data_IF_374347404964
#
_entry.id   IF_374347404964
#
_cell.length_a   1.000
_cell.length_b   1.000
_cell.length_c   1.000
_cell.angle_alpha   90.00
_cell.angle_beta   90.00
_cell.angle_gamma   90.00
#
_symmetry.space_group_name_H-M   'P 1'
#
loop_
_entity.id
_entity.type
_entity.pdbx_description
1 polymer ?
#
# COMPACT_ATOMS: atom_id res chain seq x y z
N UNK A 1 -15.51 -54.85 19.49
CA UNK A 1 -15.33 -53.76 18.96
C UNK A 1 -16.82 -52.89 19.17
N UNK A 2 -17.50 -52.54 20.20
CA UNK A 2 -17.84 -51.46 20.16
C UNK A 2 -17.88 -50.33 21.10
N UNK A 3 -16.36 -50.12 21.29
CA UNK A 3 -15.46 -48.91 21.67
C UNK A 3 -14.77 -48.30 20.80
N UNK A 4 -14.91 -48.59 19.81
CA UNK A 4 -13.74 -47.89 18.67
C UNK A 4 -15.25 -46.87 17.65
N UNK A 5 -15.88 -46.37 17.95
CA UNK A 5 -17.30 -46.13 17.33
C UNK A 5 -18.04 -44.32 17.57
N UNK A 6 -16.74 -44.42 18.77
CA UNK A 6 -17.51 -42.88 19.60
C UNK A 6 -16.40 -42.23 20.75
N UNK A 7 -14.82 -42.02 19.51
CA UNK A 7 -14.26 -41.38 19.23
C UNK A 7 -13.46 -40.88 17.80
N UNK A 8 -13.75 -40.99 17.10
CA UNK A 8 -13.75 -39.82 16.07
C UNK A 8 -15.08 -39.01 15.55
N UNK A 9 -15.90 -39.02 16.30
CA UNK A 9 -16.90 -38.25 16.07
C UNK A 9 -16.65 -36.34 16.82
N UNK A 10 -15.67 -36.30 17.21
CA UNK A 10 -15.48 -35.20 18.15
C UNK A 10 -14.55 -34.16 17.40
N UNK A 11 -13.77 -34.80 16.52
CA UNK A 11 -12.43 -34.34 15.87
C UNK A 11 -12.52 -33.67 14.36
N UNK A 12 -14.04 -33.90 13.74
CA UNK A 12 -13.72 -32.99 12.72
C UNK A 12 -14.89 -31.74 12.95
N UNK A 13 -15.49 -31.53 13.90
CA UNK A 13 -16.33 -30.65 14.89
C UNK A 13 -15.50 -29.56 15.21
N UNK A 14 -13.96 -29.52 15.57
CA UNK A 14 -13.52 -28.48 16.34
C UNK A 14 -12.02 -28.00 15.08
N UNK A 15 -12.56 -28.09 13.68
CA UNK A 15 -11.86 -27.47 12.66
C UNK A 15 -12.87 -26.21 11.80
N UNK A 16 -13.39 -25.98 12.77
CA UNK A 16 -14.33 -24.77 12.12
C UNK A 16 -14.39 -23.17 12.83
N UNK A 17 -13.13 -23.09 13.66
CA UNK A 17 -12.63 -22.16 14.41
C UNK A 17 -11.51 -21.76 14.44
N UNK A 18 -11.16 -20.62 13.95
CA UNK A 18 -9.60 -20.10 13.60
C UNK A 18 -8.96 -20.38 12.13
N UNK A 19 -9.39 -19.96 11.32
CA UNK A 19 -8.58 -18.96 10.16
C UNK A 19 -9.75 -18.33 9.66
N UNK A 20 -9.70 -17.28 10.45
CA UNK A 20 -10.39 -15.89 10.03
C UNK A 20 -9.25 -14.97 10.00
N UNK A 21 -8.35 -14.73 8.96
CA UNK A 21 -7.15 -13.72 9.20
C UNK A 21 -8.24 -12.23 9.52
N UNK A 22 -7.72 -12.10 10.42
CA UNK A 22 -7.95 -10.80 10.82
C UNK A 22 -7.48 -9.51 10.59
N UNK A 23 -7.80 -9.21 8.73
CA UNK A 23 -7.14 -8.00 8.10
C UNK A 23 -7.36 -8.37 6.95
N UNK A 24 -9.02 -8.43 6.55
CA UNK A 24 -9.51 -8.36 4.99
C UNK A 24 -10.96 -7.82 4.94
N UNK A 25 -11.49 -6.49 5.08
CA UNK A 25 -12.63 -6.28 4.74
C UNK A 25 -12.38 -6.34 3.19
N UNK A 26 -13.55 -7.67 3.37
CA UNK A 26 -13.76 -7.97 1.74
C UNK A 26 -14.40 -6.92 0.97
N UNK A 27 -14.36 -6.13 -0.05
CA UNK A 27 -15.28 -5.18 -0.51
C UNK A 27 -16.25 -6.65 -1.54
N UNK A 28 -17.59 -6.13 -0.63
CA UNK A 28 -18.90 -7.08 -1.73
C UNK A 28 -19.62 -6.59 -2.46
N UNK A 29 -19.61 -5.25 -2.71
CA UNK A 29 -20.14 -4.90 -3.64
C UNK A 29 -19.65 -3.64 -4.02
N UNK A 30 -19.79 -2.91 -5.85
CA UNK A 30 -19.80 -1.69 -6.29
C UNK A 30 -21.06 -1.81 -6.88
N UNK A 31 -21.31 -0.20 -6.96
CA UNK A 31 -22.45 0.13 -7.60
C UNK A 31 -22.08 1.65 -8.46
N UNK A 32 -22.22 1.99 -9.86
CA UNK A 32 -22.50 3.23 -10.31
C UNK A 32 -23.60 3.93 -10.88
N UNK A 33 -24.06 4.74 -11.04
CA UNK A 33 -24.64 5.70 -11.51
C UNK A 33 -24.53 5.64 -13.17
N UNK A 34 -25.45 5.33 -14.33
CA UNK A 34 -25.38 5.34 -15.51
C UNK A 34 -24.12 6.05 -15.37
N UNK A 35 -24.16 7.85 -15.47
CA UNK A 35 -23.32 8.16 -16.18
C UNK A 35 -21.88 7.78 -15.44
N UNK A 36 -21.80 6.84 -14.64
CA UNK A 36 -20.55 7.02 -14.00
C UNK A 36 -19.62 8.10 -12.92
N UNK A 37 -20.83 8.91 -13.08
CA UNK A 37 -20.03 10.38 -11.51
C UNK A 37 -20.33 9.98 -10.59
N UNK A 38 -21.05 8.82 -10.20
CA UNK A 38 -21.90 8.65 -8.36
C UNK A 38 -21.31 6.89 -8.34
N UNK A 39 -20.57 6.57 -7.80
CA UNK A 39 -19.74 5.28 -7.72
C UNK A 39 -19.24 5.13 -6.23
N UNK A 40 -19.90 4.01 -5.97
CA UNK A 40 -19.23 3.59 -4.46
C UNK A 40 -18.87 2.28 -4.47
N UNK A 41 -18.04 1.76 -3.42
CA UNK A 41 -18.21 0.37 -2.85
C UNK A 41 -18.42 0.61 -1.31
N UNK A 42 -19.25 -0.68 -1.09
CA UNK A 42 -19.22 -0.77 0.57
C UNK A 42 -18.66 -1.78 1.21
N UNK A 43 -17.97 -1.16 2.47
CA UNK A 43 -17.33 -2.19 3.71
C UNK A 43 -18.15 -2.75 4.78
N UNK A 44 -18.12 -3.73 5.13
CA UNK A 44 -18.63 -4.56 5.85
C UNK A 44 -17.79 -4.53 7.47
N UNK A 45 -17.64 -3.13 7.87
CA UNK A 45 -16.58 -3.47 9.24
C UNK A 45 -16.84 -2.78 10.02
N UNK A 46 -16.66 -3.30 11.15
CA UNK A 46 -17.12 -2.16 12.29
C UNK A 46 -16.01 -0.88 13.02
N UNK A 47 -16.18 -0.08 12.31
CA UNK A 47 -15.16 1.15 12.93
C UNK A 47 -16.19 2.22 13.01
N UNK A 48 -15.07 3.25 13.59
CA UNK A 48 -15.84 4.50 13.78
C UNK A 48 -15.26 5.40 12.55
N UNK A 49 -16.05 6.64 12.71
CA UNK A 49 -15.81 7.46 11.04
C UNK A 49 -14.64 7.81 11.27
N UNK A 50 -13.44 8.79 12.08
CA UNK A 50 -11.91 8.86 11.48
C UNK A 50 -11.49 7.06 10.47
N UNK A 51 -11.43 5.88 11.45
CA UNK A 51 -10.73 4.98 10.90
C UNK A 51 -11.80 4.49 9.57
N UNK A 52 -13.18 4.77 9.17
CA UNK A 52 -13.34 4.66 7.69
C UNK A 52 -12.89 5.45 6.72
N UNK A 53 -13.18 6.53 7.20
CA UNK A 53 -12.23 7.66 6.72
C UNK A 53 -10.93 7.11 6.17
N UNK A 54 -10.21 6.87 6.76
CA UNK A 54 -8.65 6.38 6.37
C UNK A 54 -8.57 5.09 5.91
N UNK A 55 -9.56 4.58 5.83
CA UNK A 55 -9.46 3.15 5.19
C UNK A 55 -9.80 3.45 3.99
N UNK A 56 -10.85 4.75 3.45
CA UNK A 56 -11.57 4.89 1.63
C UNK A 56 -9.99 5.77 1.66
N UNK A 57 -9.46 6.20 2.15
CA UNK A 57 -8.07 7.02 2.04
C UNK A 57 -7.11 6.25 1.35
N UNK A 58 -6.85 5.06 2.18
CA UNK A 58 -5.53 4.41 2.08
C UNK A 58 -5.99 3.29 0.56
N UNK A 59 -7.33 3.55 0.31
CA UNK A 59 -7.44 2.45 -1.05
C UNK A 59 -8.16 3.71 -2.22
N UNK A 60 -7.05 5.35 -2.16
CA UNK A 60 -7.32 6.22 -3.06
C UNK A 60 -8.43 7.15 -3.09
N UNK A 61 -9.88 6.74 -1.92
CA UNK A 61 -10.51 7.30 -1.96
C UNK A 61 -10.78 8.50 -0.64
N UNK A 62 -12.29 8.45 -0.91
CA UNK A 62 -13.21 9.18 0.50
C UNK A 62 -14.08 8.36 0.93
N UNK A 63 -14.92 8.60 1.81
CA UNK A 63 -15.90 8.70 2.04
C UNK A 63 -17.23 8.95 1.27
N UNK A 64 -17.99 7.91 1.14
CA UNK A 64 -18.66 8.85 0.30
C UNK A 64 -19.95 9.82 0.32
N UNK A 65 -20.05 10.90 -0.02
CA UNK A 65 -20.44 12.21 -0.28
C UNK A 65 -21.45 12.08 -0.99
N UNK A 66 -22.62 11.80 -0.75
CA UNK A 66 -24.28 11.81 -1.54
C UNK A 66 -24.51 13.13 -1.62
N UNK A 67 -24.77 13.57 -2.58
CA UNK A 67 -24.76 14.71 -3.47
C UNK A 67 -26.54 14.78 -3.33
N UNK A 68 -27.29 15.70 -2.85
CA UNK A 68 -28.82 15.26 -2.68
C UNK A 68 -29.03 15.38 -4.41
N UNK A 69 -28.83 14.33 -5.07
CA UNK A 69 -29.29 13.72 -6.64
C UNK A 69 -29.78 12.34 -6.30
N UNK A 70 -30.52 11.79 -7.35
CA UNK A 70 -31.67 10.75 -6.92
C UNK A 70 -30.13 9.78 -7.86
N UNK A 71 -29.47 10.45 -8.82
CA UNK A 71 -28.71 9.08 -8.80
C UNK A 71 -27.20 8.50 -7.69
N UNK A 72 -26.97 9.97 -6.90
CA UNK A 72 -26.50 9.11 -5.63
C UNK A 72 -27.35 8.47 -4.55
N UNK A 73 -28.68 8.53 -4.41
CA UNK A 73 -29.51 7.56 -3.58
C UNK A 73 -29.82 6.44 -3.93
N UNK A 74 -29.85 6.18 -5.38
CA UNK A 74 -29.91 4.93 -6.01
C UNK A 74 -28.92 4.23 -6.24
N UNK A 75 -27.25 4.82 -5.97
CA UNK A 75 -26.54 3.32 -6.05
C UNK A 75 -26.28 3.30 -4.32
N UNK A 76 -26.79 4.01 -3.31
CA UNK A 76 -26.68 3.60 -1.58
C UNK A 76 -27.84 2.83 -1.45
N UNK A 77 -28.71 3.17 -2.20
CA UNK A 77 -29.97 1.79 -2.46
C UNK A 77 -29.57 0.68 -2.55
N UNK A 78 -28.99 0.80 -4.19
CA UNK A 78 -28.81 -0.41 -4.37
C UNK A 78 -28.08 -1.73 -3.46
N UNK A 79 -26.27 -0.90 -2.92
CA UNK A 79 -25.15 -1.13 -1.86
C UNK A 79 -26.19 -1.84 -0.41
N UNK A 80 -26.59 -1.02 -0.49
CA UNK A 80 -27.70 -1.51 1.32
C UNK A 80 -28.96 -2.71 1.12
N UNK A 81 -28.92 -2.50 -0.34
CA UNK A 81 -29.89 -3.85 -0.56
C UNK A 81 -29.75 -5.11 0.04
N UNK A 82 -30.65 -5.56 0.71
CA UNK A 82 -30.93 -6.67 1.55
C UNK A 82 -29.46 -6.83 3.07
N UNK A 83 -28.60 -5.56 3.42
CA UNK A 83 -28.06 -5.36 4.27
C UNK A 83 -28.93 -5.04 5.62
N UNK A 84 -28.62 -5.47 6.61
CA UNK A 84 -29.13 -4.66 7.91
C UNK A 84 -28.04 -4.06 8.50
N UNK A 85 -28.57 -2.78 9.58
CA UNK A 85 -27.47 -2.09 10.36
C UNK A 85 -27.11 -0.70 9.43
N UNK A 86 -26.07 0.40 9.95
CA UNK A 86 -25.83 1.65 10.03
C UNK A 86 -24.46 1.78 8.96
N UNK A 87 -24.23 2.91 8.26
CA UNK A 87 -23.29 2.82 7.30
C UNK A 87 -23.08 4.22 7.26
N UNK A 88 -21.32 4.36 7.46
CA UNK A 88 -20.54 5.56 7.61
C UNK A 88 -21.00 6.32 6.37
N UNK A 89 -21.32 7.43 5.85
CA UNK A 89 -21.21 8.29 4.74
C UNK A 89 -20.27 9.17 4.96
N UNK A 90 -19.82 9.95 3.98
CA UNK A 90 -18.99 11.28 4.05
C UNK A 90 -19.29 12.81 4.31
N UNK A 91 -20.54 12.94 4.99
CA UNK A 91 -21.45 13.69 5.82
C UNK A 91 -21.29 13.84 6.82
N UNK A 92 -20.55 15.42 7.18
CA UNK A 92 -20.44 16.74 8.52
C UNK A 92 -21.46 16.90 9.05
N UNK A 93 -22.41 17.00 9.97
CA UNK A 93 -23.24 18.37 10.50
C UNK A 93 -22.03 19.29 10.52
N UNK A 94 -22.06 20.78 11.08
CA UNK A 94 -21.63 21.98 10.62
C UNK A 94 -21.33 21.94 12.70
N UNK A 95 -20.29 22.35 12.58
CA UNK A 95 -19.82 22.57 14.12
C UNK A 95 -20.53 23.11 15.08
N UNK A 96 -21.83 23.92 14.57
CA UNK A 96 -22.46 24.48 15.19
C UNK A 96 -23.98 23.50 15.83
N UNK A 97 -23.54 22.68 15.14
CA UNK A 97 -25.32 21.71 15.25
C UNK A 97 -24.39 20.77 16.04
N UNK A 98 -24.26 20.69 17.48
CA UNK A 98 -24.02 19.58 18.38
C UNK A 98 -24.86 18.99 19.57
N UNK A 99 -24.74 17.65 19.88
CA UNK A 99 -25.72 17.05 20.78
C UNK A 99 -25.01 17.37 22.23
N UNK A 100 -25.52 18.02 23.14
CA UNK A 100 -25.06 18.56 24.54
C UNK A 100 -25.46 17.15 25.08
N UNK A 101 -24.43 17.35 26.02
CA UNK A 101 -24.23 15.45 27.07
C UNK A 101 -25.70 15.30 28.02
N UNK A 102 -26.96 16.63 27.67
CA UNK A 102 -28.00 15.81 28.47
C UNK A 102 -29.14 16.01 27.42
N UNK A 103 -28.87 15.16 26.40
CA UNK A 103 -29.78 14.47 25.13
C UNK A 103 -29.63 13.42 25.15
N UNK A 104 -30.33 12.40 25.90
CA UNK A 104 -30.43 11.33 25.68
C UNK A 104 -31.35 10.86 23.85
N UNK A 105 -30.94 10.86 23.74
CA UNK A 105 -31.69 10.03 22.16
C UNK A 105 -31.95 8.56 22.00
N UNK A 106 -33.57 8.72 22.54
CA UNK A 106 -34.23 7.43 22.71
C UNK A 106 -34.33 6.87 20.93
N UNK A 107 -34.19 5.99 20.73
CA UNK A 107 -34.40 5.06 19.23
C UNK A 107 -35.94 5.44 18.89
N UNK A 108 -36.25 6.46 18.24
CA UNK A 108 -37.15 6.80 16.96
C UNK A 108 -37.44 7.69 16.35
N UNK A 109 -36.97 9.14 17.01
CA UNK A 109 -38.04 10.44 16.99
C UNK A 109 -37.04 11.12 15.78
N UNK A 110 -37.66 11.83 14.51
CA UNK A 110 -37.39 12.75 13.75
C UNK A 110 -37.59 13.73 14.51
N UNK A 111 -35.95 14.98 14.43
CA UNK A 111 -35.69 15.37 14.98
C UNK A 111 -36.29 16.79 14.13
N UNK A 112 -36.99 17.49 14.52
CA UNK A 112 -37.65 19.10 13.66
C UNK A 112 -37.25 20.21 13.81
N UNK A 113 -36.35 20.38 14.99
CA UNK A 113 -36.32 21.64 15.72
C UNK A 113 -35.38 21.74 17.06
N UNK A 114 -34.15 22.02 16.93
CA UNK A 114 -32.87 22.17 18.02
C UNK A 114 -33.44 23.81 18.22
N UNK A 115 -33.39 23.79 19.21
CA UNK A 115 -33.64 24.57 20.57
C UNK A 115 -32.39 25.00 20.63
N UNK A 116 -31.43 25.95 20.78
CA UNK A 116 -30.61 26.52 21.34
C UNK A 116 -30.02 26.84 22.86
N UNK A 117 -29.65 26.26 23.46
CA UNK A 117 -29.61 26.36 25.02
C UNK A 117 -27.98 26.57 25.23
N UNK A 118 -27.98 28.00 25.48
CA UNK A 118 -26.30 28.60 25.85
C UNK A 118 -26.10 28.31 27.40
N UNK A 119 -25.44 27.35 27.79
CA UNK A 119 -24.60 27.14 29.13
C UNK A 119 -23.26 26.77 29.01
N UNK A 120 -22.51 27.08 29.75
CA UNK A 120 -21.36 26.77 30.08
C UNK A 120 -20.36 25.12 29.59
N UNK A 121 -18.93 25.76 29.22
CA UNK A 121 -18.47 24.11 29.17
C UNK A 121 -18.82 22.96 28.46
N UNK A 122 -19.46 22.73 27.62
CA UNK A 122 -20.38 21.78 27.55
C UNK A 122 -18.92 21.28 25.72
N UNK A 123 -18.64 20.03 26.02
CA UNK A 123 -17.72 19.53 25.10
C UNK A 123 -18.51 19.19 23.73
N UNK A 124 -18.29 19.89 22.93
CA UNK A 124 -19.14 19.88 21.69
C UNK A 124 -18.83 18.42 20.87
N UNK A 125 -19.89 17.30 21.02
CA UNK A 125 -19.62 16.00 20.09
C UNK A 125 -19.74 16.11 18.61
N UNK A 126 -18.93 15.73 17.94
CA UNK A 126 -19.00 16.29 16.66
C UNK A 126 -19.98 14.75 16.37
N UNK A 127 -21.07 15.48 15.13
CA UNK A 127 -22.08 14.74 14.47
C UNK A 127 -21.35 14.14 12.87
N UNK A 128 -21.71 13.18 12.99
CA UNK A 128 -21.45 12.55 11.58
C UNK A 128 -22.27 11.61 11.32
N UNK A 129 -22.96 11.61 9.90
CA UNK A 129 -24.43 11.19 9.25
C UNK A 129 -24.17 9.30 8.67
N UNK A 130 -24.84 8.53 9.43
CA UNK A 130 -24.92 7.11 8.69
C UNK A 130 -26.08 7.39 7.80
N UNK A 131 -26.33 6.25 7.38
CA UNK A 131 -27.53 5.54 6.35
C UNK A 131 -27.63 4.58 6.08
N UNK A 132 -28.82 3.94 6.64
CA UNK A 132 -29.57 2.53 6.42
C UNK A 132 -29.96 1.64 5.53
N UNK A 133 -30.15 0.69 5.30
CA UNK A 133 -31.08 0.42 3.74
C UNK A 133 -32.46 0.71 3.47
N UNK A 134 -32.93 1.50 4.73
CA UNK A 134 -34.48 2.23 4.20
C UNK A 134 -34.03 3.57 3.75
N UNK A 135 -32.71 3.99 3.92
CA UNK A 135 -32.54 5.12 2.73
C UNK A 135 -32.27 6.63 4.18
N UNK A 136 -32.90 6.12 5.52
CA UNK A 136 -33.10 6.97 6.65
C UNK A 136 -31.04 7.34 6.44
N UNK A 137 -31.36 8.82 6.82
CA UNK A 137 -30.35 9.80 7.28
C UNK A 137 -29.86 9.83 8.85
N UNK A 138 -29.61 9.08 9.88
CA UNK A 138 -28.91 9.65 10.74
C UNK A 138 -28.08 10.39 11.40
N UNK A 139 -27.61 10.92 12.17
CA UNK A 139 -26.89 11.87 12.92
C UNK A 139 -26.02 11.11 13.93
N UNK A 140 -25.06 11.20 14.47
CA UNK A 140 -24.20 9.87 15.56
C UNK A 140 -23.05 10.52 15.95
N UNK A 141 -22.68 9.95 16.97
CA UNK A 141 -21.10 10.86 17.50
C UNK A 141 -20.22 10.08 16.30
N UNK A 142 -19.15 10.93 15.87
CA UNK A 142 -18.48 10.56 14.88
C UNK A 142 -17.59 9.18 15.48
N UNK A 143 -17.74 9.05 16.66
CA UNK A 143 -16.54 8.46 17.62
C UNK A 143 -17.76 6.86 18.19
N UNK A 144 -18.86 6.24 17.37
CA UNK A 144 -19.59 5.30 16.92
C UNK A 144 -18.79 4.21 16.30
N UNK A 145 -18.78 3.01 16.55
CA UNK A 145 -18.85 2.32 15.66
C UNK A 145 -19.75 2.18 14.97
N UNK A 146 -19.83 1.81 13.09
CA UNK A 146 -21.12 1.57 12.56
C UNK A 146 -20.83 0.12 12.56
N UNK A 147 -21.96 -0.77 11.58
CA UNK A 147 -21.47 -2.03 10.92
C UNK A 147 -20.34 -1.73 9.44
N UNK A 148 -20.74 -0.83 8.76
CA UNK A 148 -19.75 -0.45 7.89
C UNK A 148 -19.55 0.47 7.28
N UNK A 149 -19.23 1.05 5.93
CA UNK A 149 -18.93 2.39 5.67
C UNK A 149 -18.82 2.39 4.03
N UNK A 150 -19.62 3.17 3.33
CA UNK A 150 -19.52 3.91 1.67
C UNK A 150 -18.32 4.56 1.47
N UNK A 151 -17.49 4.06 0.35
CA UNK A 151 -16.49 4.92 0.09
C UNK A 151 -16.74 5.35 -1.32
N UNK A 152 -16.08 6.51 -1.90
CA UNK A 152 -16.73 6.92 -3.49
C UNK A 152 -14.75 7.55 -3.19
N UNK A 153 -14.32 7.20 -4.80
CA UNK A 153 -13.15 7.50 -5.30
C UNK A 153 -13.18 8.80 -6.26
N UNK A 154 -12.31 9.86 -5.71
CA UNK A 154 -11.64 10.75 -6.62
C UNK A 154 -10.83 11.25 -7.62
N UNK A 155 -10.38 9.64 -7.72
CA UNK A 155 -8.97 9.49 -8.74
C UNK A 155 -9.83 8.45 -10.13
N UNK A 156 -10.59 8.17 -9.67
CA UNK A 156 -11.55 7.01 -10.95
C UNK A 156 -10.99 5.62 -10.60
N UNK A 157 -10.38 5.06 -9.69
CA UNK A 157 -10.11 3.40 -9.31
C UNK A 157 -11.10 2.91 -8.72
N UNK A 158 -12.35 3.87 -8.47
CA UNK A 158 -13.53 3.10 -7.66
C UNK A 158 -13.67 2.10 -7.38
N UNK A 159 -14.27 1.00 -8.52
CA UNK A 159 -14.35 -0.17 -8.50
C UNK A 159 -13.46 -1.26 -8.86
N UNK A 160 -12.03 -0.97 -9.40
CA UNK A 160 -11.05 -1.68 -10.02
C UNK A 160 -11.94 -2.15 -11.41
N UNK A 161 -12.77 -1.37 -11.62
CA UNK A 161 -13.22 -1.90 -13.02
C UNK A 161 -14.71 -2.81 -13.01
N UNK A 162 -14.73 -3.32 -11.73
CA UNK A 162 -15.68 -4.67 -11.34
C UNK A 162 -17.06 -3.83 -10.79
N UNK A 163 -17.79 -2.65 -11.75
CA UNK A 163 -18.53 -2.20 -10.87
C UNK A 163 -19.97 -3.10 -11.70
N UNK A 164 -21.38 -2.70 -11.26
CA UNK A 164 -22.31 -2.61 -11.34
C UNK A 164 -23.20 -1.52 -11.68
N UNK A 165 -23.28 -0.98 -13.61
CA UNK A 165 -24.05 -0.24 -13.70
C UNK A 165 -25.45 -0.04 -13.44
N UNK A 166 -25.85 0.97 -12.72
CA UNK A 166 -27.08 1.05 -12.54
C UNK A 166 -28.27 1.89 -13.86
N UNK A 167 -28.91 0.94 -14.44
CA UNK A 167 -29.17 1.71 -15.21
C UNK A 167 -30.48 0.74 -16.19
N UNK A 168 -31.72 0.98 -16.15
CA UNK A 168 -33.07 0.50 -16.12
C UNK A 168 -32.77 -0.31 -17.28
N UNK A 169 -31.76 0.21 -18.56
CA UNK A 169 -31.79 -0.15 -20.19
C UNK A 169 -31.28 -1.74 -19.94
N UNK A 170 -31.94 -3.13 -20.25
CA UNK A 170 -31.67 -4.11 -20.50
C UNK A 170 -30.15 -3.88 -21.47
N UNK A 171 -29.49 -4.96 -21.48
CA UNK A 171 -28.17 -5.58 -22.13
C UNK A 171 -27.97 -5.33 -23.40
N UNK A 172 -29.31 -5.10 -24.12
CA UNK A 172 -28.98 -5.05 -25.49
C UNK A 172 -28.69 -3.69 -26.04
N UNK A 173 -29.00 -2.83 -25.11
CA UNK A 173 -28.71 -1.27 -25.05
C UNK A 173 -27.61 -0.68 -24.49
N UNK A 174 -26.67 -1.77 -23.70
CA UNK A 174 -25.88 -1.47 -22.76
C UNK A 174 -24.45 -1.28 -23.53
N UNK A 175 -23.71 -0.21 -23.14
CA UNK A 175 -22.57 -0.31 -24.21
C UNK A 175 -21.37 -0.89 -23.62
N UNK A 176 -21.46 -2.05 -23.02
CA UNK A 176 -20.30 -2.75 -22.80
C UNK A 176 -19.59 -2.99 -24.01
N UNK A 177 -17.85 -2.68 -24.00
CA UNK A 177 -17.33 -3.33 -25.18
C UNK A 177 -17.39 -4.94 -25.38
N UNK A 178 -17.37 -5.38 -24.49
CA UNK A 178 -17.23 -7.20 -24.35
C UNK A 178 -18.53 -7.89 -23.99
N UNK A 179 -18.38 -8.48 -22.94
CA UNK A 179 -19.51 -9.45 -22.27
C UNK A 179 -20.50 -8.46 -21.89
N UNK A 180 -21.57 -8.09 -21.80
CA UNK A 180 -22.91 -7.76 -20.91
C UNK A 180 -23.77 -9.17 -19.64
N UNK A 181 -23.93 -8.68 -18.94
CA UNK A 181 -24.66 -9.62 -17.75
C UNK A 181 -26.10 -9.02 -17.19
N UNK A 182 -26.76 -9.22 -17.42
CA UNK A 182 -28.09 -8.38 -16.73
C UNK A 182 -27.87 -8.31 -15.29
N UNK A 183 -28.19 -7.67 -14.78
CA UNK A 183 -28.67 -7.53 -13.05
C UNK A 183 -30.33 -6.97 -12.69
N UNK A 184 -30.43 -7.23 -11.42
CA UNK A 184 -32.36 -6.67 -11.13
C UNK A 184 -32.04 -5.48 -11.68
N UNK A 185 -31.04 -4.19 -11.22
CA UNK A 185 -31.38 -3.10 -11.07
C UNK A 185 -30.50 -2.36 -12.53
N UNK A 186 -29.87 -3.04 -13.07
CA UNK A 186 -28.63 -2.83 -13.77
C UNK A 186 -27.97 -3.64 -14.88
N UNK A 187 -26.88 -3.83 -15.20
CA UNK A 187 -26.02 -4.64 -15.95
C UNK A 187 -24.52 -4.27 -15.68
N UNK A 188 -23.93 -5.57 -15.45
CA UNK A 188 -22.39 -5.50 -15.38
C UNK A 188 -21.80 -6.30 -16.49
N UNK A 189 -20.89 -4.99 -16.83
CA UNK A 189 -19.87 -5.61 -18.36
C UNK A 189 -18.65 -6.05 -17.69
N UNK A 190 -18.07 -7.27 -18.40
CA UNK A 190 -17.37 -7.85 -18.36
C UNK A 190 -16.32 -8.45 -19.54
N UNK A 191 -15.15 -8.72 -19.74
CA UNK A 191 -14.23 -8.93 -20.72
C UNK A 191 -14.06 -10.23 -20.21
N UNK A 192 -13.56 -10.54 -22.19
CA UNK A 192 -12.67 -11.70 -22.29
C UNK A 192 -11.59 -11.65 -21.86
N UNK A 193 -11.17 -13.17 -22.03
CA UNK A 193 -9.90 -13.81 -21.68
C UNK A 193 -8.67 -12.75 -21.90
N UNK A 194 -7.87 -12.29 -21.57
CA UNK A 194 -6.85 -11.28 -21.61
C UNK A 194 -7.01 -9.98 -21.15
N UNK A 195 -8.12 -9.96 -21.20
CA UNK A 195 -8.93 -8.21 -21.01
C UNK A 195 -9.49 -8.30 -19.83
N UNK A 196 -9.51 -7.04 -18.61
CA UNK A 196 -10.13 -6.77 -17.39
C UNK A 196 -10.94 -5.38 -18.18
N UNK A 197 -11.77 -5.11 -17.03
CA UNK A 197 -12.74 -4.05 -16.95
C UNK A 197 -11.78 -3.12 -16.79
N UNK A 198 -11.93 -1.53 -17.34
CA UNK A 198 -11.17 -0.61 -17.46
C UNK A 198 -11.52 0.11 -16.16
N UNK A 199 -10.49 0.61 -15.30
CA UNK A 199 -10.57 0.98 -13.97
C UNK A 199 -11.09 2.36 -13.93
N UNK A 200 -11.15 2.97 -14.60
CA UNK A 200 -11.78 4.10 -14.80
C UNK A 200 -13.57 4.25 -15.20
N UNK A 201 -13.48 3.58 -16.66
CA UNK A 201 -15.05 3.03 -17.62
C UNK A 201 -15.43 1.49 -16.94
N UNK A 202 -16.01 1.13 -16.21
CA UNK A 202 -15.83 -0.18 -16.44
C UNK A 202 -16.73 -1.36 -16.93
N UNK A 203 -17.18 0.10 -17.88
CA UNK A 203 -17.71 -0.91 -19.83
C UNK A 203 -16.66 -0.98 -20.38
N UNK A 204 -15.36 -0.30 -20.63
CA UNK A 204 -14.67 -0.54 -21.29
C UNK A 204 -13.41 -1.94 -20.85
N UNK A 205 -12.48 -2.27 -21.97
CA UNK A 205 -11.76 -3.53 -21.35
C UNK A 205 -10.23 -2.91 -22.14
N UNK A 206 -9.37 -3.12 -20.69
CA UNK A 206 -7.92 -2.91 -20.92
C UNK A 206 -7.32 -4.38 -21.03
N UNK A 207 -6.27 -4.12 -21.96
CA UNK A 207 -5.27 -5.75 -22.27
C UNK A 207 -4.84 -5.60 -21.04
N UNK A 208 -4.19 -6.53 -20.30
CA UNK A 208 -3.76 -6.89 -19.27
C UNK A 208 -2.93 -8.04 -19.16
N UNK A 209 -1.49 -8.95 -18.19
CA UNK A 209 -1.05 -9.47 -18.31
C UNK A 209 -1.44 -10.15 -16.50
N UNK A 210 -1.83 -11.50 -15.94
CA UNK A 210 -1.79 -11.67 -14.70
C UNK A 210 -0.19 -12.71 -13.99
N UNK A 211 0.77 -12.32 -14.88
CA UNK A 211 1.82 -12.66 -15.30
C UNK A 211 3.23 -12.29 -14.83
N UNK A 212 4.46 -12.02 -15.03
CA UNK A 212 5.20 -11.41 -14.99
C UNK A 212 5.74 -11.03 -16.91
N UNK A 213 5.25 -12.46 -17.76
CA UNK A 213 5.33 -12.30 -18.78
C UNK A 213 4.40 -13.14 -19.21
N UNK A 214 3.81 -12.77 -20.53
CA UNK A 214 2.60 -13.38 -21.45
C UNK A 214 2.46 -12.76 -22.90
N UNK A 215 2.09 -13.64 -23.26
CA UNK A 215 2.12 -13.49 -25.28
C UNK A 215 1.38 -11.51 -25.27
N UNK A 216 2.02 -11.44 -26.63
CA UNK A 216 1.42 -9.98 -26.97
C UNK A 216 0.77 -10.07 -27.71
N UNK A 217 -0.31 -9.02 -27.82
CA UNK A 217 -1.33 -9.06 -28.69
C UNK A 217 -0.99 -8.48 -30.34
N UNK A 218 -0.59 -9.49 -31.20
CA UNK A 218 -0.29 -9.37 -32.04
C UNK A 218 -1.70 -8.99 -33.26
N UNK A 219 -1.60 -8.41 -34.48
CA UNK A 219 -2.22 -7.89 -35.56
C UNK A 219 -1.61 -8.53 -36.45
N UNK A 220 -2.07 -9.97 -38.05
CA UNK A 220 -1.62 -9.73 -38.46
C UNK A 220 -2.16 -9.79 -40.30
N UNK A 221 -1.17 -9.28 -41.05
CA UNK A 221 -1.76 -9.01 -42.13
C UNK A 221 -0.99 -10.15 -43.54
N UNK A 222 -2.35 -11.36 -43.83
CA UNK A 222 -2.07 -12.39 -44.86
C UNK A 222 -0.66 -13.05 -44.36
N UNK A 223 -0.88 -13.59 -43.19
CA UNK A 223 0.53 -14.49 -42.49
C UNK A 223 1.52 -13.49 -42.01
N UNK A 224 1.96 -12.57 -42.31
CA UNK A 224 3.10 -12.24 -41.60
C UNK A 224 2.36 -11.26 -40.52
N UNK A 225 3.58 -10.52 -39.25
CA UNK A 225 3.25 -10.34 -38.17
C UNK A 225 3.38 -8.95 -38.45
N UNK A 226 2.13 -8.00 -38.10
CA UNK A 226 2.44 -6.14 -38.29
C UNK A 226 2.52 -5.86 -37.62
N UNK A 227 1.93 -5.90 -36.76
CA UNK A 227 2.41 -5.27 -35.30
C UNK A 227 1.67 -5.81 -34.17
N UNK A 228 2.87 -5.90 -33.12
CA UNK A 228 1.90 -6.40 -31.72
C UNK A 228 2.37 -5.74 -31.03
N UNK A 229 1.51 -5.42 -29.53
CA UNK A 229 1.27 -4.11 -28.82
C UNK A 229 1.40 -4.89 -27.23
N UNK A 230 2.12 -4.26 -26.06
CA UNK A 230 2.23 -4.70 -24.99
C UNK A 230 1.09 -3.94 -23.92
N UNK A 231 0.79 -4.38 -22.58
CA UNK A 231 0.04 -3.64 -21.83
C UNK A 231 1.14 -2.56 -21.22
N UNK A 232 0.29 -1.36 -20.63
CA UNK A 232 1.15 -0.48 -19.99
C UNK A 232 1.93 -0.94 -18.65
N UNK A 233 3.36 -0.88 -18.49
CA UNK A 233 4.02 -1.11 -17.74
C UNK A 233 5.23 -2.31 -17.92
N UNK A 234 4.33 -2.81 -19.03
CA UNK A 234 5.31 -4.22 -20.13
C UNK A 234 6.46 -3.31 -21.20
N UNK A 235 7.44 -4.29 -21.51
CA UNK A 235 8.35 -4.00 -22.45
C UNK A 235 8.08 -5.30 -23.60
N UNK A 236 7.86 -5.15 -24.87
CA UNK A 236 8.14 -5.97 -25.95
C UNK A 236 9.51 -6.90 -26.35
N UNK A 237 8.95 -8.05 -26.23
CA UNK A 237 10.58 -8.59 -26.46
C UNK A 237 9.99 -9.86 -27.33
N UNK A 238 10.70 -9.65 -28.83
CA UNK A 238 9.79 -10.38 -29.66
C UNK A 238 7.99 -10.16 -29.91
N UNK A 239 7.74 -11.49 -29.95
CA UNK A 239 5.89 -12.16 -29.35
C UNK A 239 5.60 -11.89 -27.85
N UNK A 240 6.60 -11.55 -27.08
CA UNK A 240 5.89 -11.91 -25.27
C UNK A 240 6.26 -10.43 -25.09
N UNK A 241 5.56 -10.21 -23.95
CA UNK A 241 5.62 -8.89 -23.14
C UNK A 241 6.27 -9.71 -21.82
N UNK A 242 6.95 -8.72 -21.49
CA UNK A 242 7.52 -8.61 -19.75
C UNK A 242 7.77 -7.48 -18.91
N UNK A 243 6.93 -7.97 -18.07
CA UNK A 243 6.97 -6.75 -17.24
C UNK A 243 8.32 -5.58 -16.50
N UNK A 244 7.94 -4.58 -16.78
CA UNK A 244 9.02 -3.89 -16.63
C UNK A 244 9.24 -3.51 -14.90
N UNK A 245 10.69 -3.77 -14.60
CA UNK A 245 10.76 -3.69 -13.52
C UNK A 245 11.52 -1.86 -12.99
N UNK A 246 10.40 -1.51 -12.59
CA UNK A 246 10.89 0.20 -12.36
C UNK A 246 11.82 0.97 -11.17
N UNK A 247 12.01 -0.50 -10.39
CA UNK A 247 12.73 -0.18 -9.59
C UNK A 247 13.85 -0.73 -9.72
N UNK A 248 14.34 -1.18 -10.71
CA UNK A 248 16.14 -1.86 -11.19
C UNK A 248 16.24 0.44 -11.86
N UNK A 249 14.74 1.31 -12.56
CA UNK A 249 15.62 2.53 -12.34
C UNK A 249 15.36 3.36 -11.32
N UNK A 250 15.50 4.91 -11.40
CA UNK A 250 15.16 5.88 -10.66
C UNK A 250 13.80 5.84 -10.40
N UNK A 251 13.68 5.38 -9.24
CA UNK A 251 11.90 4.76 -8.91
C UNK A 251 11.25 6.15 -8.37
N UNK A 252 11.87 7.33 -7.33
CA UNK A 252 11.47 8.10 -7.39
C UNK A 252 10.60 7.91 -5.59
N UNK A 253 10.48 6.61 -4.98
CA UNK A 253 10.03 6.22 -3.99
C UNK A 253 11.35 7.33 -2.83
N UNK A 254 10.41 7.54 -1.35
CA UNK A 254 11.54 8.08 -0.43
C UNK A 254 12.30 7.02 0.09
N UNK A 255 11.78 5.75 0.23
CA UNK A 255 12.40 4.75 0.73
C UNK A 255 12.77 3.19 -0.11
N UNK A 256 11.63 2.93 0.14
CA UNK A 256 11.90 1.13 -0.67
C UNK A 256 10.69 1.51 -1.83
N UNK A 257 11.50 0.81 -2.88
CA UNK A 257 10.50 0.26 -4.19
C UNK A 257 9.87 -1.49 -4.13
N UNK A 258 9.05 -1.63 -4.55
CA UNK A 258 8.44 -2.79 -4.96
C UNK A 258 8.35 -3.10 -5.78
N UNK A 259 8.33 -3.89 -6.57
CA UNK A 259 7.93 -3.95 -8.16
C UNK A 259 7.00 -5.20 -8.39
N UNK A 260 5.62 -4.74 -9.03
CA UNK A 260 4.36 -5.08 -8.72
C UNK A 260 4.53 -5.79 -10.14
N UNK A 261 3.45 -6.70 -10.43
CA UNK A 261 2.75 -6.84 -12.33
C UNK A 261 2.20 -5.61 -12.64
N UNK A 262 3.08 -5.21 -13.73
CA UNK A 262 2.39 -4.00 -14.63
C UNK A 262 2.96 -2.62 -14.04
N UNK A 263 3.53 -2.41 -13.02
CA UNK A 263 3.92 -1.17 -12.18
C UNK A 263 4.65 -1.54 -10.56
N UNK A 264 4.91 -0.64 -10.15
CA UNK A 264 5.48 -0.81 -8.75
C UNK A 264 4.70 0.18 -7.85
N UNK A 265 5.02 -0.23 -6.56
CA UNK A 265 4.61 0.59 -4.93
C UNK A 265 5.78 0.86 -4.15
N UNK A 266 5.63 2.08 -3.69
CA UNK A 266 6.54 2.96 -2.54
C UNK A 266 5.97 2.00 -1.19
N UNK A 267 6.97 1.79 -0.54
CA UNK A 267 7.09 1.43 0.75
C UNK A 267 8.24 2.08 1.70
N UNK A 268 7.70 2.65 3.36
CA UNK A 268 8.45 2.79 4.06
C UNK A 268 8.95 2.17 5.27
N UNK A 269 10.54 2.62 5.77
CA UNK A 269 10.80 1.86 6.70
C UNK A 269 10.09 2.14 8.17
N UNK A 270 10.28 1.73 8.89
CA UNK A 270 9.28 1.61 10.31
C UNK A 270 10.18 2.84 10.68
N UNK A 271 9.74 3.55 12.24
CA UNK A 271 7.84 4.28 12.02
C UNK A 271 7.28 4.61 10.92
N UNK A 272 7.89 5.66 9.76
CA UNK A 272 7.41 5.88 8.87
C UNK A 272 6.39 5.52 8.62
N UNK A 273 5.52 6.07 7.75
CA UNK A 273 4.17 6.21 7.13
C UNK A 273 4.28 6.65 5.25
N UNK A 274 3.67 6.16 4.74
CA UNK A 274 3.63 6.04 3.16
C UNK A 274 2.45 7.65 3.37
N UNK A 275 2.86 8.54 2.73
CA UNK A 275 1.93 9.83 2.23
C UNK A 275 2.14 9.99 0.17
N UNK A 276 1.03 10.62 0.31
CA UNK A 276 1.22 10.91 -1.29
C UNK A 276 1.46 9.67 -2.36
N UNK A 277 1.59 8.13 -1.77
CA UNK A 277 2.61 7.74 -2.34
C UNK A 277 3.97 7.23 -2.67
N UNK A 278 5.00 8.09 -2.75
CA UNK A 278 6.12 8.32 -2.76
C UNK A 278 7.02 8.47 -1.51
N UNK A 279 6.27 9.63 -0.39
CA UNK A 279 6.97 10.20 0.45
C UNK A 279 6.48 9.30 1.80
N UNK A 280 7.41 9.96 2.17
CA UNK A 280 7.67 9.43 4.05
C UNK A 280 7.78 9.81 5.20
N UNK A 281 6.47 10.16 6.19
CA UNK A 281 6.56 11.13 6.73
C UNK A 281 6.31 10.24 8.33
N UNK A 282 7.25 10.87 9.61
CA UNK A 282 6.74 10.20 10.83
C UNK A 282 5.32 10.69 11.27
N UNK A 283 4.74 9.13 11.75
CA UNK A 283 3.74 9.08 12.46
C UNK A 283 3.78 9.41 13.86
N UNK A 284 3.38 10.84 14.03
CA UNK A 284 3.15 11.39 15.47
C UNK A 284 2.03 11.58 16.34
N UNK A 285 1.98 10.66 17.19
CA UNK A 285 0.13 11.26 17.71
C UNK A 285 0.63 12.05 19.14
N UNK A 286 0.45 13.08 19.69
CA UNK A 286 0.16 13.75 20.75
C UNK A 286 1.92 13.57 21.07
N UNK A 287 2.66 14.31 20.21
CA UNK A 287 3.99 14.06 20.30
C UNK A 287 5.06 13.38 20.63
N UNK A 288 3.93 11.61 20.70
CA UNK A 288 4.84 10.33 21.03
C UNK A 288 4.69 9.85 19.75
N UNK A 289 5.73 9.13 19.17
CA UNK A 289 5.99 7.74 18.05
C UNK A 289 5.33 6.37 18.92
N UNK A 290 3.67 6.62 18.23
CA UNK A 290 3.31 4.96 18.37
C UNK A 290 3.83 3.31 18.15
N UNK A 291 4.89 3.75 17.02
CA UNK A 291 5.59 2.25 16.91
C UNK A 291 6.61 2.51 18.09
N UNK A 292 6.69 1.34 19.00
CA UNK A 292 7.18 1.03 20.73
C UNK A 292 8.43 0.81 19.37
N UNK A 293 9.86 1.06 19.94
CA UNK A 293 10.92 0.78 19.66
C UNK A 293 10.76 -0.89 19.81
N UNK A 294 10.94 -2.12 19.05
CA UNK A 294 11.18 -3.28 19.64
C UNK A 294 12.75 -3.28 19.95
N UNK A 295 12.76 -3.65 21.31
CA UNK A 295 14.65 -4.03 21.66
C UNK A 295 15.89 -4.65 20.84
N UNK A 296 15.36 -5.24 19.73
CA UNK A 296 16.13 -6.18 19.05
C UNK A 296 16.72 -4.96 17.46
N UNK A 297 16.16 -3.61 17.39
CA UNK A 297 16.44 -2.64 16.33
C UNK A 297 18.14 -2.75 16.85
N UNK A 298 19.04 -3.24 17.28
CA UNK A 298 19.82 -3.20 16.62
C UNK A 298 19.85 -2.35 15.18
N UNK A 299 20.35 -0.08 15.67
CA UNK A 299 21.12 0.30 14.53
C UNK A 299 21.96 -0.60 13.72
N UNK A 300 21.78 -0.99 12.76
CA UNK A 300 22.74 -1.41 11.57
C UNK A 300 22.99 -0.65 10.67
N UNK A 301 23.67 0.39 11.75
CA UNK A 301 24.30 1.39 10.66
C UNK A 301 25.35 1.42 9.49
N UNK A 302 24.71 1.67 8.61
CA UNK A 302 25.62 0.64 7.00
C UNK A 302 27.09 0.51 7.12
N UNK A 303 27.04 -1.00 7.63
CA UNK A 303 28.34 -1.94 7.67
C UNK A 303 28.53 -1.94 6.80
N UNK A 304 29.73 -0.94 6.17
CA UNK A 304 30.09 -1.37 4.16
C UNK A 304 30.70 -2.73 4.19
N UNK A 305 29.98 -3.35 3.07
CA UNK A 305 30.30 -4.83 2.17
C UNK A 305 31.68 -5.03 3.07
N UNK A 306 31.43 -6.76 3.53
CA UNK A 306 33.14 -7.01 3.16
C UNK A 306 34.12 -7.04 2.57
N UNK A 307 34.12 -6.27 0.99
CA UNK A 307 34.61 -6.55 0.19
C UNK A 307 35.14 -4.96 0.04
N UNK A 308 34.98 -3.87 0.67
CA UNK A 308 35.70 -2.73 0.73
C UNK A 308 37.02 -2.58 1.66
N UNK A 309 36.72 -3.00 2.97
CA UNK A 309 38.04 -3.62 3.81
C UNK A 309 39.31 -3.99 3.18
N UNK A 310 39.02 -5.20 2.41
CA UNK A 310 39.50 -5.82 1.64
C UNK A 310 40.85 -5.26 1.01
N UNK A 311 40.45 -4.46 0.48
CA UNK A 311 41.59 -3.20 -0.06
C UNK A 311 42.58 -2.64 0.82
N UNK A 312 41.75 -2.07 2.05
CA UNK A 312 42.76 -1.34 2.84
C UNK A 312 43.61 -1.95 3.94
N UNK A 313 43.23 -3.52 4.06
CA UNK A 313 43.76 -3.74 4.61
C UNK A 313 45.03 -4.77 3.98
N UNK A 314 44.86 -5.11 2.85
CA UNK A 314 45.67 -5.19 1.81
C UNK A 314 47.20 -4.11 1.48
N UNK A 315 46.66 -2.68 1.24
CA UNK A 315 46.99 -1.83 1.18
C UNK A 315 47.77 -1.70 2.56
N UNK A 316 47.38 -1.59 3.63
CA UNK A 316 48.37 -1.37 5.06
C UNK A 316 49.52 -2.33 5.30
N UNK A 317 48.51 -3.88 4.97
CA UNK A 317 49.70 -4.90 5.17
C UNK A 317 50.96 -4.64 3.84
N UNK A 318 50.70 -3.92 2.71
CA UNK A 318 51.78 -3.86 1.75
C UNK A 318 52.56 -2.47 2.27
N UNK A 319 52.01 -1.34 2.82
CA UNK A 319 52.74 -0.59 3.39
C UNK A 319 53.77 -0.47 4.42
N UNK A 320 53.28 -1.94 5.33
CA UNK A 320 54.07 -1.84 6.27
C UNK A 320 55.39 -3.06 5.78
N UNK A 321 55.05 -3.44 4.83
CA UNK A 321 56.27 -4.73 4.01
C UNK A 321 57.50 -4.01 3.81
N UNK A 322 56.50 -2.87 3.10
CA UNK A 322 57.54 -1.64 2.19
C UNK A 322 58.14 -0.76 3.00
N UNK A 323 57.70 -0.31 4.09
CA UNK A 323 58.40 0.41 5.39
C UNK A 323 59.38 -0.93 6.19
N UNK A 324 59.11 -2.18 6.28
CA UNK A 324 60.48 -3.39 6.63
C UNK A 324 61.33 -3.05 6.07
N UNK A 325 60.94 -3.67 4.32
CA UNK A 325 62.40 -3.79 3.51
C UNK A 325 63.27 -2.33 3.30
N UNK A 326 62.26 -1.02 4.06
CA UNK A 326 63.17 -0.14 3.81
C UNK A 326 64.08 0.60 4.48
N UNK A 327 63.83 0.46 6.23
CA UNK A 327 64.46 0.17 7.42
C UNK A 327 65.17 -1.19 7.31
N UNK A 328 65.42 -2.32 6.64
CA UNK A 328 66.31 -2.94 6.67
C UNK A 328 67.62 -3.03 5.52
N UNK A 329 67.35 -1.97 4.47
CA UNK A 329 67.72 -1.05 3.76
C UNK A 329 68.53 0.05 4.53
N UNK A 330 68.22 0.30 5.08
CA UNK A 330 68.83 1.63 5.78
C UNK A 330 70.06 1.06 6.42
N UNK A 331 69.04 -0.15 7.34
CA UNK A 331 70.22 -0.99 8.40
C UNK A 331 71.49 -1.77 7.68
N UNK A 332 71.16 -2.19 6.46
CA UNK A 332 72.28 -2.83 5.68
C UNK A 332 73.14 -1.35 5.48
N UNK A 333 72.45 -0.08 4.84
CA UNK A 333 73.46 0.64 4.29
C UNK A 333 74.14 1.01 5.61
N UNK A 334 73.47 1.41 6.70
CA UNK A 334 74.42 1.71 8.31
C UNK A 334 75.71 0.71 8.63
N UNK A 335 75.43 -0.82 8.00
CA UNK A 335 76.66 -1.21 8.37
C UNK A 335 77.52 -1.51 7.36
N UNK A 336 77.54 -1.28 5.94
CA UNK A 336 78.10 -0.49 5.00
C UNK A 336 78.96 0.45 5.47
N UNK A 337 78.67 1.28 6.25
CA UNK A 337 79.23 2.91 7.21
C UNK A 337 80.23 2.49 8.24
N UNK A 338 79.85 1.27 8.52
CA UNK A 338 80.78 1.45 9.77
C UNK A 338 81.67 0.38 9.46
N UNK A 339 82.64 0.36 8.59
CA UNK A 339 83.65 -0.23 7.92
C UNK A 339 84.66 0.86 7.50
N UNK A 340 84.91 1.99 7.85
CA UNK A 340 85.57 3.46 7.35
C UNK A 340 85.74 3.64 8.75
N UNK A 341 86.41 3.37 9.78
CA UNK A 341 86.86 3.90 10.98
C UNK A 341 88.12 2.65 11.76
N UNK A 342 89.07 2.84 11.32
CA UNK A 342 90.12 1.80 11.49
C UNK A 342 90.53 2.10 13.18
N UNK A 343 90.56 1.06 13.93
CA UNK A 343 91.51 1.41 15.26
C UNK A 343 93.00 1.17 15.01
N UNK A 344 93.55 1.81 15.41
CA UNK A 344 95.13 2.31 15.75
C UNK A 344 95.81 0.60 15.94
N UNK A 345 96.78 0.57 15.46
CA UNK A 345 98.01 -0.26 15.36
C UNK A 345 99.37 0.12 15.76
N UNK A 346 99.49 0.11 17.30
CA UNK A 346 101.32 0.59 17.38
C UNK A 346 102.31 -0.32 16.70
N UNK A 347 103.45 0.62 16.32
CA UNK A 347 104.69 0.36 16.70
C UNK A 347 105.05 -0.62 16.92
N UNK A 348 106.39 -1.16 15.86
CA UNK A 348 107.65 -1.81 16.36
C UNK A 348 108.93 -1.49 15.71
N UNK A 349 109.78 -1.29 15.60
CA UNK A 349 110.97 -0.81 15.45
C UNK A 349 112.14 -1.33 14.57
N UNK A 350 112.82 -1.04 13.51
CA UNK A 350 114.39 -1.52 13.39
C UNK A 350 114.93 0.00 13.28
N UNK A 351 116.28 -0.31 13.90
CA UNK A 351 117.38 0.61 14.02
C UNK A 351 118.11 0.52 11.76
N UNK A 352 119.24 1.51 11.87
CA UNK A 352 120.48 1.36 12.50
C UNK A 352 121.45 2.91 11.74
N UNK A 353 122.42 3.16 12.06
CA UNK A 353 122.64 4.62 11.89
C UNK A 353 124.23 4.38 10.94
N UNK A 354 124.40 4.89 10.02
CA UNK A 354 125.81 5.67 9.80
C UNK A 354 125.88 6.85 8.87
#
# INVERSE_FOLDING_TARGET
EKKQLIMDSHKQTISFIMIISSCAGMVYSCACSRNLKHCANIYQMSVDFQTAQRNCREQGGQLFRPIQSNASDEVVGYLLKNLIGYFWTGLRLPSDKCLNNTSTLREGERITEFTNLETEETSCIPLCVSVSSDGMRTPRPCTDKLDGFLCEDSQGDICKGNAVVLDKAQCMLAPCEHKCTPVETGYRCSCMGRFRPNVRDPRRCDFYCATTVCEALCYYDSLEVKSCWCPVGFIRINQTCEDIDECESNHGCAHKCLNTIGTYRCACYEPFVLVNGTECTLSLYNGEVLAKLSPNYIASGALSTPGEYAGLIIFLIVAVFALLVFVLYLRGRKATVQECNPPNYEESQESVSK
#
